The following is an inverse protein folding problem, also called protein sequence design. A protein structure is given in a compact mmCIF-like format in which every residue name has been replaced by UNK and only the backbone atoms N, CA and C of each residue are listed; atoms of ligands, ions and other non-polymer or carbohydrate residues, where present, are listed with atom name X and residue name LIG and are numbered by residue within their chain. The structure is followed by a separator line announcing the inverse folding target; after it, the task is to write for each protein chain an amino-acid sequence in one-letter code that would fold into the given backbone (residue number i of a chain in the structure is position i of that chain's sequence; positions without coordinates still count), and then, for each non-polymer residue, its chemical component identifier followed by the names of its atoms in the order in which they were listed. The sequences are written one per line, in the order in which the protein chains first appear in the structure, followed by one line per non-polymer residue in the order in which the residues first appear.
data_IF_013707680503
#
_entry.id   IF_013707680503
#
_cell.length_a   1.000
_cell.length_b   1.000
_cell.length_c   1.000
_cell.angle_alpha   90.00
_cell.angle_beta   90.00
_cell.angle_gamma   90.00
#
_symmetry.space_group_name_H-M   'P 1'
#
loop_
_entity.id
_entity.type
_entity.pdbx_description
1 polymer ?
#
# COMPACT_ATOMS: atom_id res chain seq x y z
N UNK A 1 -4.54 -13.23 13.87
CA UNK A 1 -6.43 -13.34 13.90
C UNK A 1 -7.13 -12.57 13.77
N UNK A 2 -6.80 -10.73 13.79
CA UNK A 2 -7.66 -10.35 13.74
C UNK A 2 -7.31 -9.55 12.31
N UNK A 3 -6.38 -9.18 11.84
CA UNK A 3 -6.49 -9.00 10.46
C UNK A 3 -6.78 -9.99 9.33
N UNK A 4 -6.80 -11.12 9.95
CA UNK A 4 -6.76 -12.61 9.10
C UNK A 4 -8.28 -12.72 8.75
N UNK A 5 -9.30 -12.12 9.75
CA UNK A 5 -10.43 -12.75 10.47
C UNK A 5 -11.21 -11.43 9.19
N UNK A 6 -10.06 -10.20 9.28
CA UNK A 6 -10.84 -8.67 8.61
C UNK A 6 -10.72 -8.78 7.30
N UNK A 7 -9.97 -9.53 6.46
CA UNK A 7 -9.72 -9.36 4.91
C UNK A 7 -11.00 -11.00 4.39
N UNK A 8 -10.94 -11.95 5.27
CA UNK A 8 -11.96 -12.97 4.92
C UNK A 8 -13.25 -12.27 5.12
N UNK A 9 -13.92 -11.53 5.95
CA UNK A 9 -14.93 -10.58 6.09
C UNK A 9 -15.32 -10.02 4.91
N UNK A 10 -14.21 -9.40 4.49
CA UNK A 10 -13.83 -8.01 3.24
C UNK A 10 -14.40 -9.15 2.09
N UNK A 11 -13.86 -10.11 1.53
CA UNK A 11 -13.71 -11.11 0.68
C UNK A 11 -15.01 -12.07 0.61
N UNK A 12 -15.99 -12.16 1.73
CA UNK A 12 -17.13 -12.64 1.70
C UNK A 12 -18.34 -11.71 0.60
N UNK A 13 -17.95 -10.34 0.68
CA UNK A 13 -19.35 -9.72 0.48
C UNK A 13 -19.56 -9.50 -1.15
N UNK A 14 -20.28 -10.40 -1.78
CA UNK A 14 -20.64 -10.60 -2.96
C UNK A 14 -21.67 -9.53 -3.58
N UNK A 15 -21.69 -8.35 -3.09
CA UNK A 15 -22.49 -7.64 -4.24
C UNK A 15 -21.84 -6.09 -3.83
N UNK A 16 -22.30 -5.56 -5.49
CA UNK A 16 -21.43 -4.37 -6.06
C UNK A 16 -21.35 -2.95 -5.03
N UNK A 17 -21.38 -3.45 -3.74
CA UNK A 17 -21.08 -2.42 -2.65
C UNK A 17 -19.64 -2.74 -2.55
N UNK A 18 -18.78 -1.81 -2.05
CA UNK A 18 -17.34 -2.17 -1.49
C UNK A 18 -17.00 -3.17 -1.22
N UNK A 19 -16.10 -3.54 -2.05
CA UNK A 19 -15.77 -5.13 -2.14
C UNK A 19 -14.55 -5.31 -1.83
N UNK A 20 -13.44 -6.66 -1.92
CA UNK A 20 -12.61 -7.26 -1.96
C UNK A 20 -12.23 -7.88 -3.01
N UNK A 21 -11.01 -7.65 -4.04
CA UNK A 21 -11.09 -8.59 -5.24
C UNK A 21 -9.48 -9.07 -4.63
N UNK A 22 -9.38 -10.66 -4.72
CA UNK A 22 -7.64 -10.99 -4.39
C UNK A 22 -7.42 -11.87 -5.73
N UNK A 23 -6.45 -11.44 -6.07
CA UNK A 23 -6.01 -12.20 -7.45
C UNK A 23 -4.66 -12.69 -6.71
N UNK A 24 -4.15 -14.06 -7.13
CA UNK A 24 -3.04 -14.87 -7.18
C UNK A 24 -2.17 -15.47 -8.70
N UNK A 25 -1.41 -15.24 -8.26
CA UNK A 25 -0.56 -15.84 -9.58
C UNK A 25 0.39 -17.43 -8.98
N UNK A 26 -0.33 -18.07 -10.08
CA UNK A 26 0.68 -19.43 -9.66
C UNK A 26 1.65 -20.04 -10.49
N UNK A 27 2.92 -20.25 -9.94
CA UNK A 27 3.78 -21.33 -10.47
C UNK A 27 4.09 -22.65 -9.86
N UNK A 28 4.43 -23.41 -10.89
CA UNK A 28 4.39 -24.85 -10.40
C UNK A 28 3.71 -25.35 -9.31
N UNK A 29 2.12 -25.29 -8.97
CA UNK A 29 1.27 -25.27 -7.95
C UNK A 29 1.79 -24.82 -6.66
N UNK A 30 2.49 -23.82 -6.59
CA UNK A 30 3.02 -22.45 -5.97
C UNK A 30 2.38 -21.57 -5.59
N UNK A 31 1.89 -20.48 -4.95
CA UNK A 31 1.62 -19.06 -5.15
C UNK A 31 2.58 -18.42 -5.27
N UNK A 32 3.20 -17.58 -6.42
CA UNK A 32 3.95 -16.98 -6.79
C UNK A 32 4.04 -15.30 -6.19
N UNK A 33 2.43 -15.10 -6.49
CA UNK A 33 2.25 -13.78 -6.01
C UNK A 33 1.03 -13.68 -5.47
N UNK A 34 0.67 -12.53 -4.67
CA UNK A 34 -0.95 -12.15 -4.85
C UNK A 34 -1.01 -11.00 -4.41
N UNK A 35 -2.50 -9.94 -4.91
CA UNK A 35 -2.84 -8.82 -5.28
C UNK A 35 -4.18 -8.58 -4.23
N UNK A 36 -3.92 -7.76 -3.16
CA UNK A 36 -5.59 -7.86 -2.32
C UNK A 36 -5.76 -6.44 -2.63
N UNK A 37 -6.78 -6.29 -3.31
CA UNK A 37 -7.41 -4.99 -4.03
C UNK A 37 -8.76 -4.84 -3.33
N UNK A 38 -9.22 -3.47 -3.06
CA UNK A 38 -10.58 -3.02 -2.78
C UNK A 38 -11.36 -2.52 -3.95
N UNK A 39 -12.54 -2.80 -4.23
CA UNK A 39 -13.27 -1.42 -5.08
C UNK A 39 -14.15 -0.95 -4.49
N UNK A 40 -14.70 0.13 -5.02
CA UNK A 40 -15.70 1.22 -4.51
C UNK A 40 -16.48 2.12 -5.60
N UNK A 41 -17.31 1.55 -5.97
CA UNK A 41 -17.82 2.48 -7.34
C UNK A 41 -17.37 2.04 -8.14
N UNK A 42 -16.51 2.87 -9.42
CA UNK A 42 -16.02 3.06 -10.68
C UNK A 42 -14.12 3.25 -10.64
N UNK A 43 -13.73 2.80 -8.67
CA UNK A 43 -12.52 2.70 -8.25
C UNK A 43 -11.94 1.55 -8.26
N UNK A 44 -11.28 0.80 -8.58
CA UNK A 44 -10.27 -0.17 -7.54
C UNK A 44 -9.09 0.54 -7.19
N UNK A 45 -8.42 0.21 -6.19
CA UNK A 45 -7.58 0.38 -5.07
C UNK A 45 -6.41 -0.54 -4.51
N UNK A 46 -5.66 -0.54 -5.07
CA UNK A 46 -4.16 -1.50 -4.92
C UNK A 46 -3.85 -1.38 -2.96
N UNK A 47 -3.83 -2.06 -2.93
CA UNK A 47 -3.60 -2.43 -1.04
C UNK A 47 -2.68 -2.93 -0.67
N UNK A 48 -2.75 -4.56 -1.08
CA UNK A 48 -1.34 -5.32 -0.73
C UNK A 48 -1.22 -5.94 -2.32
N UNK A 49 0.26 -5.90 -2.33
CA UNK A 49 1.07 -6.77 -3.64
C UNK A 49 2.43 -7.75 -3.17
N UNK A 50 1.93 -8.57 -3.04
CA UNK A 50 3.16 -9.45 -2.13
C UNK A 50 3.34 -10.64 -3.06
N UNK A 51 4.91 -10.83 -3.10
CA UNK A 51 5.50 -11.97 -3.85
C UNK A 51 6.01 -12.89 -2.94
N UNK A 52 6.43 -14.19 -3.44
CA UNK A 52 7.58 -15.26 -2.76
C UNK A 52 8.96 -14.68 -3.55
N UNK A 53 9.82 -14.87 -2.30
CA UNK A 53 11.22 -14.13 -2.65
C UNK A 53 11.98 -15.11 -3.63
N UNK A 54 11.60 -15.94 -3.56
CA UNK A 54 12.08 -17.04 -4.86
C UNK A 54 11.95 -16.69 -6.10
N UNK A 55 10.63 -16.17 -6.37
CA UNK A 55 10.00 -15.61 -7.80
C UNK A 55 10.80 -14.09 -8.19
N UNK A 56 11.23 -13.57 -6.77
CA UNK A 56 11.73 -12.07 -7.09
C UNK A 56 12.14 -11.48 -8.76
N UNK A 57 13.00 -12.76 -9.11
CA UNK A 57 13.97 -12.50 -10.57
C UNK A 57 12.79 -12.27 -11.99
N UNK A 58 11.55 -13.38 -11.50
CA UNK A 58 10.67 -13.51 -12.80
C UNK A 58 9.93 -12.26 -12.39
N UNK A 59 9.85 -11.21 -11.55
CA UNK A 59 8.71 -9.86 -11.83
C UNK A 59 7.46 -10.55 -11.81
N UNK A 60 6.54 -11.44 -10.93
CA UNK A 60 5.68 -11.82 -10.90
C UNK A 60 4.73 -11.09 -10.06
N UNK A 61 5.26 -10.02 -9.34
CA UNK A 61 4.17 -8.74 -9.15
C UNK A 61 4.29 -7.79 -10.20
N UNK A 62 5.01 -7.70 -11.04
CA UNK A 62 4.31 -7.14 -11.88
C UNK A 62 3.60 -7.33 -12.94
N UNK A 63 3.44 -8.47 -13.33
CA UNK A 63 3.04 -9.60 -14.25
C UNK A 63 1.12 -9.64 -13.70
N UNK A 64 1.27 -9.92 -12.08
CA UNK A 64 0.10 -9.72 -11.44
C UNK A 64 -0.59 -8.18 -11.65
N UNK A 65 -0.08 -7.35 -10.93
CA UNK A 65 -0.40 -5.83 -11.35
C UNK A 65 -1.02 -5.69 -12.78
N UNK A 66 -0.22 -6.14 -13.65
CA UNK A 66 -0.41 -6.23 -15.04
C UNK A 66 -2.35 -6.33 -15.43
N UNK A 67 -2.09 -8.08 -14.85
CA UNK A 67 -3.67 -8.44 -15.11
C UNK A 67 -4.61 -7.67 -14.23
N UNK A 68 -4.30 -7.19 -12.95
CA UNK A 68 -5.63 -6.90 -11.64
C UNK A 68 -5.78 -5.20 -13.09
N UNK A 69 -4.75 -4.53 -13.68
CA UNK A 69 -5.23 -3.18 -13.89
C UNK A 69 -6.17 -3.40 -15.67
N UNK A 70 -5.15 -4.72 -16.30
CA UNK A 70 -6.51 -5.23 -17.92
C UNK A 70 -8.12 -5.86 -17.15
N UNK A 71 -7.94 -6.26 -16.10
CA UNK A 71 -9.52 -6.90 -15.47
C UNK A 71 -9.82 -5.84 -15.22
N UNK A 72 -9.42 -4.87 -14.21
CA UNK A 72 -10.10 -3.32 -13.54
C UNK A 72 -10.79 -2.83 -15.10
N UNK A 73 -10.15 -2.31 -16.04
CA UNK A 73 -10.26 -2.05 -17.28
C UNK A 73 -11.85 -2.55 -18.20
N UNK A 74 -11.63 -4.30 -18.12
CA UNK A 74 -12.72 -5.17 -18.90
C UNK A 74 -14.26 -4.59 -18.04
N UNK A 75 -13.75 -4.60 -16.06
CA UNK A 75 -15.02 -4.91 -15.60
C UNK A 75 -15.54 -3.52 -15.75
N UNK A 76 -15.09 -2.54 -16.42
CA UNK A 76 -15.71 -1.01 -16.40
C UNK A 76 -14.92 0.19 -15.28
N UNK A 77 -14.11 -0.28 -14.49
CA UNK A 77 -13.91 0.65 -13.52
C UNK A 77 -13.32 1.71 -14.24
N UNK A 78 -13.08 3.26 -13.72
CA UNK A 78 -12.51 4.12 -14.48
C UNK A 78 -11.19 4.56 -13.94
N UNK A 79 -10.61 4.26 -12.66
CA UNK A 79 -9.72 4.70 -11.87
C UNK A 79 -9.09 3.47 -11.26
N UNK A 80 -7.79 3.56 -11.46
CA UNK A 80 -7.03 2.24 -10.45
C UNK A 80 -5.81 2.43 -9.72
N UNK A 81 -6.12 2.67 -8.19
CA UNK A 81 -5.20 4.02 -7.39
C UNK A 81 -3.84 2.85 -6.70
N UNK A 82 -3.46 3.01 -7.18
CA UNK A 82 -1.79 2.46 -6.89
C UNK A 82 -1.65 3.14 -5.41
N UNK A 83 -2.16 3.54 -4.62
CA UNK A 83 -1.94 4.40 -3.16
C UNK A 83 -0.37 4.93 -2.76
N UNK A 84 -0.86 5.67 -1.88
CA UNK A 84 0.63 6.21 -1.55
C UNK A 84 1.43 5.41 -0.66
N UNK A 85 3.06 4.92 -1.08
CA UNK A 85 4.14 6.05 -1.64
C UNK A 85 4.30 6.28 -2.93
N UNK A 86 4.84 7.12 -3.56
CA UNK A 86 4.94 7.01 -4.99
C UNK A 86 5.86 6.62 -5.32
N UNK A 87 6.48 5.63 -5.07
CA UNK A 87 7.16 4.44 -5.57
C UNK A 87 8.01 4.54 -7.23
N UNK A 88 9.03 4.54 -7.72
CA UNK A 88 9.82 4.44 -8.92
C UNK A 88 8.58 3.63 -10.32
N UNK A 89 8.17 2.57 -9.36
CA UNK A 89 7.37 1.15 -10.74
C UNK A 89 5.97 1.88 -10.56
N UNK A 90 5.79 2.22 -9.52
CA UNK A 90 4.30 3.07 -9.96
C UNK A 90 3.86 4.11 -10.54
N UNK A 91 5.02 4.93 -10.70
CA UNK A 91 5.17 6.17 -11.45
C UNK A 91 5.18 5.61 -13.07
N UNK A 92 5.26 4.64 -13.42
CA UNK A 92 5.32 3.97 -14.38
C UNK A 92 4.25 3.72 -15.20
N UNK A 93 3.20 2.86 -14.68
CA UNK A 93 1.73 2.69 -14.65
C UNK A 93 0.72 4.44 -14.10
N UNK A 94 1.19 5.42 -13.95
CA UNK A 94 0.08 6.08 -13.34
C UNK A 94 0.32 7.24 -14.55
N UNK A 95 -1.03 7.71 -14.84
CA UNK A 95 -0.77 8.78 -15.78
C UNK A 95 -1.47 10.32 -15.12
N UNK A 96 -1.24 9.97 -13.73
CA UNK A 96 -1.92 11.24 -13.13
C UNK A 96 -1.23 10.88 -11.23
N UNK A 97 -1.54 11.97 -10.75
CA UNK A 97 -1.22 11.75 -9.14
C UNK A 97 -1.62 12.41 -8.63
N UNK A 98 -2.31 12.45 -7.27
CA UNK A 98 -3.25 13.18 -6.67
C UNK A 98 -2.74 13.54 -5.63
N UNK A 99 -2.23 14.80 -5.03
CA UNK A 99 -1.24 14.66 -3.68
C UNK A 99 -2.34 14.52 -2.73
N UNK A 100 -1.62 13.84 -1.49
CA UNK A 100 -1.82 13.47 -0.16
C UNK A 100 -1.79 13.98 0.57
N UNK A 101 -2.32 14.74 1.81
CA UNK A 101 -1.74 15.70 2.41
C UNK A 101 -2.43 15.26 4.13
N UNK A 102 -1.60 15.36 5.21
CA UNK A 102 -1.81 14.99 6.71
C UNK A 102 -2.53 15.60 7.11
N UNK A 103 -3.93 15.78 7.92
CA UNK A 103 -4.33 16.76 8.44
C UNK A 103 -4.64 16.57 10.23
N UNK A 104 -4.18 17.33 11.29
CA UNK A 104 -3.63 17.39 12.71
C UNK A 104 -4.72 18.48 12.83
N UNK A 105 -5.71 18.53 13.16
CA UNK A 105 -6.74 19.54 14.25
C UNK A 105 -6.57 19.30 15.77
N UNK A 106 -5.77 20.07 16.41
CA UNK A 106 -6.19 19.59 17.97
C UNK A 106 -7.20 20.31 18.81
N UNK A 107 -8.05 19.50 19.37
CA UNK A 107 -9.08 19.66 20.00
C UNK A 107 -8.90 20.45 21.27
N UNK A 108 -7.58 20.33 22.41
CA UNK A 108 -7.12 20.19 23.55
C UNK A 108 -6.09 20.79 23.01
N UNK A 109 -6.00 21.28 24.77
CA UNK A 109 -4.22 22.20 24.74
C UNK A 109 -2.97 20.99 24.74
N UNK A 110 -2.82 19.88 25.25
CA UNK A 110 -2.23 18.85 24.80
C UNK A 110 -2.14 18.48 23.40
N UNK A 111 -3.55 18.37 22.68
CA UNK A 111 -3.49 17.93 21.43
C UNK A 111 -2.49 19.05 20.80
N UNK A 112 -2.46 20.47 20.80
CA UNK A 112 -1.64 21.09 20.36
C UNK A 112 -0.41 21.20 20.24
N UNK A 113 0.30 21.18 21.78
CA UNK A 113 1.15 20.67 22.27
C UNK A 113 1.92 19.83 21.33
N UNK A 114 1.36 18.46 21.05
CA UNK A 114 1.71 16.99 20.14
C UNK A 114 1.74 17.46 19.16
N UNK A 115 1.01 18.35 18.36
CA UNK A 115 0.51 18.96 17.03
C UNK A 115 1.75 19.79 16.60
N UNK A 116 2.17 20.56 17.45
CA UNK A 116 3.41 21.59 16.98
C UNK A 116 4.40 21.29 17.15
N UNK A 117 5.06 20.72 18.41
CA UNK A 117 6.21 20.11 18.74
C UNK A 117 6.51 18.93 18.31
N UNK A 118 5.60 17.68 18.33
CA UNK A 118 6.21 16.47 18.20
C UNK A 118 5.78 16.10 16.12
N UNK A 119 4.56 16.71 16.07
CA UNK A 119 4.17 16.32 14.18
C UNK A 119 4.77 17.21 13.85
N UNK A 120 4.90 19.03 13.71
CA UNK A 120 5.48 19.84 13.08
C UNK A 120 7.14 19.95 12.89
N UNK A 121 7.53 19.71 14.08
CA UNK A 121 9.17 20.19 14.55
C UNK A 121 9.61 18.34 14.30
N UNK A 122 9.43 17.82 14.93
CA UNK A 122 9.80 16.68 16.06
C UNK A 122 10.48 15.75 14.86
N UNK A 123 8.82 14.99 14.49
CA UNK A 123 8.87 14.19 13.69
C UNK A 123 9.67 14.04 12.13
N UNK A 124 9.67 15.41 11.06
CA UNK A 124 10.32 16.33 10.25
C UNK A 124 11.72 15.69 10.73
N UNK A 125 12.20 16.35 11.72
CA UNK A 125 14.00 16.61 11.89
C UNK A 125 14.14 14.87 12.16
N UNK A 126 13.44 13.98 12.80
CA UNK A 126 14.30 12.37 13.15
C UNK A 126 13.82 11.83 11.63
N UNK A 127 12.88 12.34 10.72
CA UNK A 127 12.78 11.26 9.53
C UNK A 127 14.20 12.22 8.71
N UNK A 128 14.42 13.37 8.56
CA UNK A 128 15.48 13.91 7.74
C UNK A 128 16.93 13.72 8.62
N UNK A 129 17.29 13.48 9.86
CA UNK A 129 18.46 12.23 10.62
C UNK A 129 18.95 11.18 10.05
N UNK A 130 18.02 10.28 10.02
CA UNK A 130 17.15 9.46 9.69
C UNK A 130 17.81 9.02 8.91
N UNK A 131 17.33 9.70 7.59
CA UNK A 131 17.90 9.72 6.34
C UNK A 131 19.24 10.25 5.66
N UNK A 132 20.09 10.80 7.07
CA UNK A 132 21.28 11.26 6.50
C UNK A 132 22.16 9.95 7.31
N UNK A 133 21.70 9.09 8.08
CA UNK A 133 22.65 7.90 8.48
C UNK A 133 22.77 6.79 7.28
N UNK A 134 23.78 6.59 7.70
CA UNK A 134 24.73 5.40 7.03
C UNK A 134 23.71 3.69 6.19
N UNK A 135 23.42 3.82 5.18
CA UNK A 135 22.82 2.56 4.77
C UNK A 135 22.66 1.30 5.74
N UNK A 136 24.05 1.31 6.62
CA UNK A 136 23.95 -0.40 7.34
C UNK A 136 23.41 0.26 8.40
N UNK A 137 23.88 1.67 9.26
CA UNK A 137 23.08 1.74 10.18
C UNK A 137 21.27 1.74 10.37
N UNK A 138 20.91 2.24 9.04
CA UNK A 138 19.38 3.02 8.78
C UNK A 138 18.51 0.95 9.02
N UNK A 139 19.31 0.49 8.09
CA UNK A 139 18.69 -1.36 8.06
C UNK A 139 18.92 -2.31 9.75
N UNK A 140 19.79 -1.54 10.05
CA UNK A 140 20.01 -2.42 11.80
C UNK A 140 18.87 -1.51 12.41
N UNK A 141 18.98 -0.39 12.25
CA UNK A 141 17.46 0.46 13.37
C UNK A 141 15.77 -0.04 12.54
N UNK A 142 15.95 -0.27 11.47
CA UNK A 142 14.47 -0.26 10.76
C UNK A 142 13.87 -2.02 11.11
N UNK A 143 14.97 -2.61 10.75
CA UNK A 143 14.60 -4.12 11.54
C UNK A 143 14.36 -4.10 13.24
N UNK A 144 14.66 -3.92 14.02
CA UNK A 144 14.25 -3.36 15.31
C UNK A 144 13.24 -2.55 15.98
N UNK A 145 12.77 -1.76 14.97
CA UNK A 145 11.83 -0.77 15.12
C UNK A 145 10.44 -1.51 14.69
N UNK A 146 10.75 -1.70 13.55
CA UNK A 146 9.23 -2.40 12.83
C UNK A 146 9.03 -3.36 13.06
N UNK A 147 9.23 -4.42 13.88
CA UNK A 147 8.85 -5.90 14.24
C UNK A 147 8.01 -5.66 15.12
#
# INVERSE_FOLDING_TARGET
ERIDSFFADAADGQDHSPGTLVYALECDGEVAALDILFHCKDRVVAHILAYAAKFQKESVGVHLLEHAVEQAIADGYCTFDLLAPADEYKLRWADGMVPVTDWALPVTGKGAAYTHIHLMRLRPMVKALFRRLPGPVRRYLARRYVA
#
